data_IF_965109288000
#
_entry.id   IF_965109288000
#
_cell.length_a   1.000
_cell.length_b   1.000
_cell.length_c   1.000
_cell.angle_alpha   90.00
_cell.angle_beta   90.00
_cell.angle_gamma   90.00
#
_symmetry.space_group_name_H-M   'P 1'
#
loop_
_entity.id
_entity.type
_entity.pdbx_description
1 polymer ?
#
# COMPACT_ATOMS: atom_id res chain seq x y z
N UNK A 1 -1.87 11.80 1.34
CA UNK A 1 -0.57 12.33 2.04
C UNK A 1 0.00 13.46 2.75
N UNK A 2 0.62 14.39 2.62
CA UNK A 2 1.03 15.91 3.04
C UNK A 2 -0.11 16.83 3.57
N UNK A 3 -1.44 16.54 2.83
CA UNK A 3 -2.43 17.34 3.34
C UNK A 3 -3.44 16.89 4.49
N UNK A 4 -3.17 15.66 4.61
CA UNK A 4 -3.57 14.40 5.60
C UNK A 4 -2.84 15.16 7.01
N UNK A 5 -1.53 14.98 6.54
CA UNK A 5 -0.35 15.32 8.21
C UNK A 5 -0.72 16.35 8.24
N UNK A 6 -0.60 17.71 7.25
CA UNK A 6 -1.07 18.84 7.81
C UNK A 6 -2.35 19.19 8.63
N UNK A 7 -3.41 18.51 8.50
CA UNK A 7 -4.62 18.01 9.57
C UNK A 7 -4.38 18.09 10.55
N UNK A 8 -3.18 17.35 11.23
CA UNK A 8 -3.17 16.73 12.31
C UNK A 8 -3.49 14.95 11.98
N UNK A 9 -3.82 14.53 11.31
CA UNK A 9 -4.10 13.35 10.72
C UNK A 9 -3.32 12.07 10.98
N UNK A 10 -2.84 11.27 11.81
CA UNK A 10 -2.00 9.84 11.78
C UNK A 10 -2.00 9.47 10.51
N UNK A 11 -1.44 9.72 9.46
CA UNK A 11 -1.29 8.97 8.11
C UNK A 11 0.40 8.33 7.40
N UNK A 12 0.18 7.12 7.11
CA UNK A 12 1.19 6.33 6.06
C UNK A 12 0.76 6.88 4.61
N UNK A 13 1.94 6.85 3.84
CA UNK A 13 2.09 6.74 2.92
C UNK A 13 3.00 5.65 2.05
N UNK A 14 2.77 5.12 1.13
CA UNK A 14 3.73 4.19 0.71
C UNK A 14 4.00 3.90 -0.99
N UNK A 15 4.82 3.92 -1.27
CA UNK A 15 5.09 3.99 -2.92
C UNK A 15 5.56 2.93 -3.41
N UNK A 16 5.08 1.94 -4.34
CA UNK A 16 4.87 0.49 -4.78
C UNK A 16 5.65 0.77 -6.04
N UNK A 17 7.58 0.42 -6.22
CA UNK A 17 7.80 1.00 -7.50
C UNK A 17 8.28 -0.07 -8.24
N UNK A 18 7.85 -0.03 -9.62
CA UNK A 18 8.19 -1.02 -10.95
C UNK A 18 6.66 -0.92 -11.29
N UNK A 19 5.53 -0.58 -10.54
CA UNK A 19 4.19 -0.90 -10.82
C UNK A 19 3.73 -0.06 -11.93
N UNK A 20 2.68 -0.11 -12.91
CA UNK A 20 2.33 0.99 -13.39
C UNK A 20 0.84 0.92 -12.55
N UNK A 21 -0.05 1.94 -12.91
CA UNK A 21 -1.43 1.84 -11.76
C UNK A 21 -2.19 0.74 -11.96
N UNK A 22 -2.72 0.37 -10.31
CA UNK A 22 -2.86 -0.82 -9.44
C UNK A 22 -1.82 -2.14 -10.29
N UNK A 23 -0.69 -2.05 -10.61
CA UNK A 23 -0.34 -2.94 -10.84
C UNK A 23 -0.21 -4.16 -9.53
N UNK A 24 0.32 -3.39 -8.51
CA UNK A 24 0.20 -4.16 -6.82
C UNK A 24 -1.26 -5.39 -6.66
N UNK A 25 -2.38 -4.65 -7.68
CA UNK A 25 -3.35 -5.40 -7.54
C UNK A 25 -3.48 -6.41 -8.62
N UNK A 26 -3.45 -6.21 -9.65
CA UNK A 26 -3.76 -6.41 -10.97
C UNK A 26 -2.99 -7.47 -11.92
N UNK A 27 -1.65 -7.38 -11.58
CA UNK A 27 -0.75 -8.52 -11.62
C UNK A 27 -0.08 -9.39 -10.64
N UNK A 28 -0.98 -9.98 -10.00
CA UNK A 28 -0.24 -11.18 -8.64
C UNK A 28 -0.18 -12.82 -9.66
N UNK A 29 -0.46 -12.83 -10.89
CA UNK A 29 0.21 -13.79 -11.42
C UNK A 29 0.93 -13.35 -12.17
N UNK A 30 1.85 -12.75 -12.16
CA UNK A 30 3.30 -11.97 -13.20
C UNK A 30 4.20 -11.71 -12.08
N UNK A 31 4.09 -11.07 -11.06
CA UNK A 31 4.86 -10.43 -9.63
C UNK A 31 3.47 -11.03 -8.20
N UNK A 32 3.22 -11.90 -8.21
CA UNK A 32 2.71 -12.39 -6.66
C UNK A 32 3.36 -11.48 -5.34
N UNK A 33 4.53 -11.40 -5.23
CA UNK A 33 5.04 -11.11 -4.24
C UNK A 33 5.11 -9.72 -4.15
N UNK A 34 4.71 -8.46 -5.40
CA UNK A 34 3.83 -7.31 -4.89
C UNK A 34 3.04 -7.36 -4.20
N UNK A 35 1.77 -8.23 -5.32
CA UNK A 35 0.41 -8.27 -4.14
C UNK A 35 0.45 -8.66 -2.88
N UNK A 36 1.15 -9.64 -2.87
CA UNK A 36 0.95 -10.68 -1.22
C UNK A 36 1.65 -9.32 -0.22
N UNK A 37 3.33 -8.66 -0.42
CA UNK A 37 3.33 -7.22 0.29
C UNK A 37 2.10 -5.55 0.25
N UNK A 38 1.58 -5.72 -0.44
CA UNK A 38 0.25 -4.56 -0.10
C UNK A 38 -0.37 -5.52 0.33
N UNK A 39 -1.22 -6.65 0.26
CA UNK A 39 -2.09 -7.54 1.28
C UNK A 39 -1.43 -7.72 2.69
N UNK A 40 -0.27 -7.61 2.62
CA UNK A 40 0.31 -8.15 4.39
C UNK A 40 0.40 -6.58 4.90
N UNK A 41 0.89 -5.63 4.19
CA UNK A 41 0.49 -4.07 4.71
C UNK A 41 -1.14 -3.48 4.81
N UNK A 42 -1.57 -4.41 4.31
CA UNK A 42 -3.21 -3.77 5.02
C UNK A 42 -3.55 -4.63 5.97
N UNK A 43 -3.17 -6.19 6.05
CA UNK A 43 -3.89 -6.40 6.49
C UNK A 43 -2.80 -5.92 8.50
N UNK A 44 -1.86 -5.74 8.57
CA UNK A 44 -1.21 -5.02 9.55
C UNK A 44 -1.28 -3.77 9.77
N UNK A 45 -1.79 -3.03 9.02
CA UNK A 45 -2.68 -1.84 9.09
C UNK A 45 -4.22 -2.25 9.84
N UNK A 46 -4.61 -2.88 9.22
CA UNK A 46 -6.19 -3.32 10.31
C UNK A 46 -5.93 -3.39 11.71
N UNK A 47 -4.63 -4.65 11.67
CA UNK A 47 -4.24 -5.39 12.94
C UNK A 47 -3.76 -4.29 14.36
N UNK A 48 -2.98 -3.13 14.22
CA UNK A 48 -2.02 -2.47 14.53
C UNK A 48 -3.45 -1.04 15.11
N UNK A 49 -4.85 -1.09 14.65
CA UNK A 49 -5.85 -0.68 15.16
C UNK A 49 -6.74 -0.85 16.18
#
# INVERSE_FOLDING_TARGET
>A
YRKLLAAGVSAGARTVHGTPHAGDMGFFHAAPEITADTIASIAAFVRDR
#
